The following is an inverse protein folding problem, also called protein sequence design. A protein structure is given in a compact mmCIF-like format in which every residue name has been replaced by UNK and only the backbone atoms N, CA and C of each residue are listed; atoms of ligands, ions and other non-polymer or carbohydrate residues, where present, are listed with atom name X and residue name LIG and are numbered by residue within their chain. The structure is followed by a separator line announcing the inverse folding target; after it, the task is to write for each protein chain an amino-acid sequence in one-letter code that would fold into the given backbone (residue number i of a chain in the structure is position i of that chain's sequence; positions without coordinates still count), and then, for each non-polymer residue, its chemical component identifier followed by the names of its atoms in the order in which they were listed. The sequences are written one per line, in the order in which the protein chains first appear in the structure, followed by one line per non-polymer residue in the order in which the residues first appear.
data_IF_596469696760
#
_entry.id   IF_596469696760
#
_cell.length_a   1.000
_cell.length_b   1.000
_cell.length_c   1.000
_cell.angle_alpha   90.00
_cell.angle_beta   90.00
_cell.angle_gamma   90.00
#
_symmetry.space_group_name_H-M   'P 1'
#
loop_
_entity.id
_entity.type
_entity.pdbx_description
1 polymer ?
#
# COMPACT_ATOMS: atom_id res chain seq x y z
N UNK A 1 -17.33 24.62 2.89
CA UNK A 1 -17.73 24.40 4.11
C UNK A 1 -17.78 23.03 4.87
N UNK A 2 -16.34 22.51 5.72
CA UNK A 2 -16.43 21.50 6.03
C UNK A 2 -17.66 21.12 7.08
N UNK A 3 -18.26 19.90 6.78
CA UNK A 3 -19.41 19.62 7.27
C UNK A 3 -19.01 19.05 8.64
N UNK A 4 -19.70 19.02 9.74
CA UNK A 4 -19.47 18.84 11.03
C UNK A 4 -19.06 17.02 11.26
N UNK A 5 -19.68 16.46 10.20
CA UNK A 5 -19.62 15.11 10.19
C UNK A 5 -18.25 14.61 9.58
N UNK A 6 -17.39 15.58 8.67
CA UNK A 6 -16.11 15.20 8.18
C UNK A 6 -14.99 15.66 9.35
N UNK A 7 -15.07 15.82 10.40
CA UNK A 7 -13.78 15.53 12.02
C UNK A 7 -13.32 14.32 12.31
N UNK A 8 -14.70 13.61 12.68
CA UNK A 8 -14.63 12.23 13.39
C UNK A 8 -14.54 10.85 12.28
N UNK A 9 -13.61 10.32 12.34
CA UNK A 9 -13.45 8.79 11.44
C UNK A 9 -14.63 7.97 11.55
N UNK A 10 -14.95 8.08 12.98
CA UNK A 10 -16.26 7.17 12.76
C UNK A 10 -17.94 7.23 12.83
N UNK A 11 -17.74 8.75 12.11
CA UNK A 11 -19.24 9.18 11.98
C UNK A 11 -19.54 9.30 10.54
N UNK A 12 -20.71 8.08 10.15
CA UNK A 12 -21.41 8.37 9.07
C UNK A 12 -21.77 9.72 8.30
N UNK A 13 -21.72 10.52 7.59
CA UNK A 13 -22.35 11.48 6.83
C UNK A 13 -23.68 10.78 6.57
N UNK A 14 -24.80 11.53 6.98
CA UNK A 14 -25.70 11.63 6.57
C UNK A 14 -26.51 11.06 5.24
N UNK A 15 -25.65 10.51 4.07
CA UNK A 15 -25.88 10.36 2.99
C UNK A 15 -24.72 8.72 3.20
N UNK A 16 -24.13 8.73 4.40
CA UNK A 16 -24.43 6.88 4.52
C UNK A 16 -22.41 6.81 4.32
N UNK A 17 -21.85 7.87 4.28
CA UNK A 17 -20.23 7.97 3.80
C UNK A 17 -19.34 7.96 4.87
N UNK A 18 -18.21 7.82 4.96
CA UNK A 18 -17.19 8.10 5.44
C UNK A 18 -16.12 9.26 4.68
N UNK A 19 -16.26 10.28 4.98
CA UNK A 19 -15.36 11.62 4.25
C UNK A 19 -14.02 11.30 4.84
N UNK A 20 -13.87 11.04 5.96
CA UNK A 20 -12.39 10.72 6.06
C UNK A 20 -11.49 9.53 5.15
N UNK A 21 -12.13 8.87 4.99
CA UNK A 21 -11.62 7.37 4.29
C UNK A 21 -11.71 8.29 2.67
N UNK A 22 -12.71 9.13 1.99
CA UNK A 22 -12.80 9.16 0.76
C UNK A 22 -11.24 10.46 1.17
N UNK A 23 -11.45 10.94 1.88
CA UNK A 23 -10.17 11.95 1.79
C UNK A 23 -8.67 11.38 1.73
N UNK A 24 -8.57 9.98 2.26
CA UNK A 24 -7.29 9.26 2.20
C UNK A 24 -7.37 8.63 0.67
N UNK A 25 -8.46 8.38 -0.07
CA UNK A 25 -8.28 8.15 -1.37
C UNK A 25 -8.03 9.33 -1.81
N UNK A 26 -8.50 10.36 -2.07
CA UNK A 26 -7.90 11.62 -3.00
C UNK A 26 -6.06 12.12 -2.48
N UNK A 27 -5.75 11.48 -1.21
CA UNK A 27 -4.25 11.17 -0.67
C UNK A 27 -3.74 10.21 -1.70
N UNK A 28 -4.04 9.05 -2.45
CA UNK A 28 -3.91 8.04 -2.90
C UNK A 28 -3.57 8.84 -4.35
N UNK A 29 -4.63 9.32 -5.13
CA UNK A 29 -4.30 10.00 -6.39
C UNK A 29 -3.46 10.85 -6.40
N UNK A 30 -3.67 11.88 -5.71
CA UNK A 30 -1.85 12.42 -5.98
C UNK A 30 -0.70 12.28 -5.86
N UNK A 31 -0.54 10.79 -5.46
CA UNK A 31 0.55 9.93 -5.72
C UNK A 31 1.22 9.97 -7.06
N UNK A 32 2.19 9.54 -7.21
CA UNK A 32 2.86 8.56 -8.36
C UNK A 32 2.42 7.41 -8.83
N UNK A 33 2.19 7.57 -9.77
CA UNK A 33 1.10 6.18 -10.54
C UNK A 33 2.37 4.64 -10.25
N UNK A 34 1.64 3.65 -10.01
CA UNK A 34 2.35 2.14 -9.83
C UNK A 34 1.41 1.63 -10.68
N UNK A 35 1.88 0.46 -11.74
CA UNK A 35 1.47 -0.15 -12.02
C UNK A 35 1.65 -1.70 -11.90
N UNK A 36 0.57 -2.50 -11.86
CA UNK A 36 1.04 -4.32 -11.92
C UNK A 36 0.10 -5.04 -12.89
N UNK A 37 0.76 -6.23 -13.45
CA UNK A 37 0.40 -6.69 -14.36
C UNK A 37 0.71 -8.40 -14.25
N UNK A 38 -0.54 -9.27 -14.18
CA UNK A 38 0.03 -10.66 -14.21
C UNK A 38 -0.30 -10.93 -15.07
N UNK A 39 0.95 -11.97 -15.77
CA UNK A 39 0.76 -12.86 -16.91
C UNK A 39 0.25 -14.62 -16.64
N UNK A 40 0.69 -15.33 -17.41
CA UNK A 40 0.27 -16.49 -17.05
C UNK A 40 1.19 -17.31 -15.56
N UNK A 41 2.15 -16.78 -16.13
CA UNK A 41 3.96 -17.11 -15.85
C UNK A 41 4.61 -16.60 -14.95
N UNK A 42 4.36 -15.07 -14.68
CA UNK A 42 4.97 -14.21 -14.37
C UNK A 42 4.10 -12.93 -14.29
N UNK A 43 4.85 -12.20 -12.81
CA UNK A 43 3.88 -10.92 -12.59
C UNK A 43 4.98 -9.87 -12.44
N UNK A 44 4.59 -8.27 -13.26
CA UNK A 44 5.57 -7.50 -12.99
C UNK A 44 4.60 -6.08 -12.72
N UNK A 45 5.95 -4.93 -11.91
CA UNK A 45 5.13 -3.79 -11.35
C UNK A 45 6.36 -2.81 -12.05
N UNK A 46 5.72 -1.94 -12.45
CA UNK A 46 6.11 -0.71 -12.79
C UNK A 46 5.38 0.55 -12.19
N UNK A 47 6.85 1.48 -11.57
CA UNK A 47 6.55 2.26 -10.89
C UNK A 47 6.73 3.63 -11.08
N UNK A 48 5.95 4.64 -11.27
CA UNK A 48 6.50 6.14 -11.90
C UNK A 48 7.31 6.08 -10.86
N UNK A 49 8.32 7.40 -11.19
CA UNK A 49 9.68 7.79 -10.13
C UNK A 49 9.63 9.17 -10.67
N UNK A 50 9.39 10.38 -10.11
CA UNK A 50 9.99 11.75 -10.12
C UNK A 50 11.07 11.87 -9.91
N UNK A 51 11.97 12.17 -11.00
CA UNK A 51 13.21 12.00 -10.74
C UNK A 51 13.67 13.56 -11.69
N UNK A 52 14.82 14.02 -11.23
CA UNK A 52 15.52 15.03 -12.27
C UNK A 52 15.22 15.10 -13.20
N UNK A 53 15.06 14.07 -13.71
CA UNK A 53 15.19 14.17 -15.51
C UNK A 53 13.45 14.35 -16.29
N UNK A 54 12.38 13.66 -14.85
CA UNK A 54 11.30 14.10 -15.51
C UNK A 54 10.43 15.32 -15.38
N UNK A 55 10.66 16.03 -13.76
CA UNK A 55 9.62 16.75 -13.62
C UNK A 55 9.71 18.01 -14.29
N UNK A 56 9.20 18.87 -14.65
CA UNK A 56 9.82 20.45 -14.93
C UNK A 56 9.88 21.32 -13.97
N UNK A 57 9.60 20.80 -12.51
CA UNK A 57 10.38 21.56 -11.93
C UNK A 57 12.00 20.80 -11.28
N UNK A 58 12.69 21.17 -12.29
CA UNK A 58 13.99 20.74 -12.13
C UNK A 58 14.90 21.20 -11.35
N UNK A 59 14.46 21.89 -10.08
CA UNK A 59 14.90 22.47 -9.37
C UNK A 59 14.86 21.60 -8.11
N UNK A 60 13.40 21.28 -7.52
CA UNK A 60 13.52 20.40 -6.60
C UNK A 60 13.67 19.11 -6.32
N UNK A 61 14.38 18.68 -7.29
CA UNK A 61 15.10 16.74 -7.00
C UNK A 61 16.59 16.72 -7.15
N UNK A 62 17.42 18.26 -7.80
CA UNK A 62 18.81 18.08 -8.14
C UNK A 62 20.11 17.65 -7.08
N UNK A 63 19.28 17.67 -6.00
CA UNK A 63 19.77 17.12 -4.61
C UNK A 63 19.63 16.01 -4.12
N UNK A 64 18.97 15.19 -4.66
CA UNK A 64 18.40 13.71 -4.53
C UNK A 64 19.23 12.77 -5.68
N UNK A 65 19.80 11.33 -4.66
CA UNK A 65 19.89 10.72 -5.69
C UNK A 65 18.42 9.67 -5.83
N UNK A 66 18.26 9.79 -7.53
CA UNK A 66 17.63 8.59 -8.24
C UNK A 66 17.12 7.26 -7.37
N UNK A 67 19.00 6.68 -6.93
CA UNK A 67 18.41 5.36 -6.67
C UNK A 67 18.49 5.18 -5.12
N UNK A 68 17.94 6.69 -4.44
CA UNK A 68 17.55 6.12 -2.85
C UNK A 68 15.99 5.77 -3.00
N UNK A 69 15.64 6.38 -3.70
CA UNK A 69 13.62 6.60 -4.31
C UNK A 69 13.45 5.06 -4.45
N UNK A 70 12.97 4.48 -3.36
CA UNK A 70 12.49 2.90 -3.83
C UNK A 70 10.69 2.90 -3.16
N UNK A 71 9.96 2.55 -4.29
CA UNK A 71 8.98 2.26 -4.09
C UNK A 71 8.24 0.76 -4.38
N UNK A 72 9.37 -0.27 -4.51
CA UNK A 72 8.71 -1.57 -4.97
C UNK A 72 9.61 -1.89 -3.52
N UNK A 73 9.08 -2.48 -2.71
CA UNK A 73 9.38 -3.20 -1.23
C UNK A 73 9.46 -4.29 -1.28
N UNK A 74 10.45 -4.80 -0.85
CA UNK A 74 10.43 -6.38 -0.66
C UNK A 74 10.07 -6.68 0.22
N UNK A 75 8.97 -7.53 0.71
CA UNK A 75 8.57 -7.91 2.19
C UNK A 75 8.92 -9.08 2.63
N UNK A 76 9.11 -10.11 1.58
CA UNK A 76 9.63 -11.37 2.08
C UNK A 76 10.40 -11.63 0.66
N UNK A 77 11.07 -12.92 0.82
CA UNK A 77 11.51 -14.05 -0.30
C UNK A 77 10.70 -14.08 -1.63
N UNK A 78 9.66 -14.26 -1.82
CA UNK A 78 8.60 -14.43 -2.66
C UNK A 78 7.49 -13.61 -2.86
N UNK A 79 7.64 -12.60 -1.83
CA UNK A 79 6.20 -11.64 -1.70
C UNK A 79 7.03 -9.83 -1.96
N UNK A 80 6.54 -8.93 -2.53
CA UNK A 80 6.94 -7.96 -2.69
C UNK A 80 5.63 -6.52 -2.98
N UNK A 81 5.96 -5.69 -2.41
CA UNK A 81 4.77 -4.66 -2.70
C UNK A 81 5.20 -3.38 -2.92
N UNK A 82 4.02 -2.84 -4.12
CA UNK A 82 4.45 -1.56 -4.82
C UNK A 82 3.02 -0.71 -3.90
N UNK A 83 3.35 0.68 -4.26
CA UNK A 83 2.16 2.00 -4.02
C UNK A 83 1.83 2.92 -4.13
N UNK A 84 0.36 3.53 -4.05
CA UNK A 84 0.62 5.21 -4.45
C UNK A 84 0.29 5.70 -3.47
N UNK A 85 0.16 6.91 -3.30
CA UNK A 85 0.35 7.35 -1.95
C UNK A 85 1.02 8.20 -0.95
N UNK A 86 1.31 8.36 -0.04
CA UNK A 86 2.11 8.46 0.90
C UNK A 86 3.21 7.51 1.29
N UNK A 87 4.36 8.10 0.92
CA UNK A 87 5.40 6.93 1.45
C UNK A 87 5.65 6.50 2.80
N UNK A 88 5.25 7.53 3.61
CA UNK A 88 5.31 7.36 5.18
C UNK A 88 4.31 6.15 5.55
N UNK A 89 3.52 5.95 4.91
CA UNK A 89 2.41 5.42 5.63
C UNK A 89 2.75 3.71 4.84
N UNK A 90 3.29 3.81 3.61
CA UNK A 90 3.88 2.69 2.90
C UNK A 90 4.76 1.83 4.00
N UNK A 91 5.57 2.55 4.45
CA UNK A 91 6.72 2.04 5.17
C UNK A 91 6.34 1.26 6.20
N UNK A 92 5.24 2.23 7.25
CA UNK A 92 4.62 1.53 7.96
C UNK A 92 4.26 -0.19 7.85
N UNK A 93 3.54 0.39 6.82
CA UNK A 93 2.76 -1.34 6.25
C UNK A 93 3.49 -2.46 6.08
N UNK A 94 4.72 -1.96 5.11
CA UNK A 94 5.41 -2.83 4.84
C UNK A 94 6.35 -3.56 5.77
N UNK A 95 7.10 -2.57 6.85
CA UNK A 95 7.74 -3.01 8.27
C UNK A 95 6.74 -4.18 8.62
N UNK A 96 5.10 -3.77 9.10
CA UNK A 96 4.62 -4.72 10.05
C UNK A 96 4.06 -6.12 8.76
N UNK A 97 3.88 -6.33 7.53
CA UNK A 97 4.07 -7.20 6.80
C UNK A 97 5.15 -8.02 6.85
N UNK A 98 6.49 -7.38 6.91
CA UNK A 98 7.81 -8.46 7.31
C UNK A 98 7.76 -9.01 8.53
N UNK A 99 7.74 -8.53 9.78
CA UNK A 99 7.10 -8.30 10.90
C UNK A 99 6.50 -10.07 11.11
N UNK A 100 5.28 -9.32 10.54
CA UNK A 100 4.48 -10.55 9.99
C UNK A 100 5.19 -11.78 9.49
N UNK A 101 5.14 -12.22 8.04
CA UNK A 101 5.89 -12.95 7.51
C UNK A 101 7.07 -13.64 7.95
N UNK A 102 7.79 -13.01 9.34
CA UNK A 102 8.90 -13.89 10.00
C UNK A 102 7.90 -14.48 10.80
N UNK A 103 7.12 -13.51 11.76
CA UNK A 103 5.97 -14.86 12.72
C UNK A 103 5.41 -15.70 12.23
N UNK A 104 4.90 -15.43 10.69
CA UNK A 104 4.24 -16.72 10.88
C UNK A 104 5.26 -17.95 10.23
N UNK A 105 6.12 -17.72 9.74
CA UNK A 105 7.61 -18.72 9.44
C UNK A 105 8.11 -19.26 10.84
N UNK A 106 7.98 -18.44 11.67
CA UNK A 106 8.08 -19.16 12.86
C UNK A 106 7.44 -19.61 14.08
N UNK A 107 5.93 -19.48 13.56
CA UNK A 107 4.54 -20.31 13.95
C UNK A 107 4.10 -21.04 13.73
N UNK A 108 4.13 -21.27 12.07
CA UNK A 108 3.42 -22.48 11.14
C UNK A 108 4.60 -23.38 10.35
N UNK A 109 5.95 -22.65 10.51
CA UNK A 109 7.03 -23.49 10.27
C UNK A 109 7.03 -23.95 8.47
N UNK A 110 5.99 -22.52 8.31
CA UNK A 110 6.35 -22.15 6.31
C UNK A 110 5.90 -20.94 6.26
N UNK A 111 6.26 -20.96 4.61
CA UNK A 111 6.05 -19.62 3.83
C UNK A 111 4.35 -19.28 3.79
N UNK A 112 4.43 -17.74 3.96
CA UNK A 112 2.88 -17.50 4.49
C UNK A 112 2.88 -16.96 2.88
N UNK A 113 1.67 -17.12 2.53
CA UNK A 113 0.89 -17.40 1.02
C UNK A 113 1.10 -15.72 0.60
N UNK A 114 0.82 -15.07 -0.84
CA UNK A 114 0.80 -13.96 -1.18
C UNK A 114 -0.60 -13.45 -0.54
N UNK A 115 -1.66 -14.10 -0.77
CA UNK A 115 -3.08 -13.53 -0.37
C UNK A 115 -3.27 -13.60 1.33
N UNK A 116 -2.73 -14.27 2.22
CA UNK A 116 -2.32 -13.94 3.51
C UNK A 116 -1.75 -12.82 3.67
N UNK A 117 -0.95 -12.29 3.31
CA UNK A 117 0.16 -10.92 3.23
C UNK A 117 -1.14 -10.09 3.06
N UNK A 118 -1.69 -10.04 1.64
CA UNK A 118 -2.43 -9.33 1.21
C UNK A 118 -3.60 -8.75 2.39
N UNK A 119 -4.23 -9.87 2.63
CA UNK A 119 -5.40 -9.63 3.71
C UNK A 119 -4.75 -9.58 4.94
N UNK A 120 -3.21 -9.45 5.57
CA UNK A 120 -2.89 -8.77 6.61
C UNK A 120 -2.91 -7.30 6.77
N UNK A 121 -2.78 -7.21 5.57
CA UNK A 121 -2.16 -5.27 5.15
C UNK A 121 -3.94 -4.65 5.12
N UNK A 122 -4.86 -5.56 4.56
CA UNK A 122 -5.86 -4.83 4.50
C UNK A 122 -6.62 -5.01 5.64
N UNK A 123 -6.61 -5.97 6.69
CA UNK A 123 -7.23 -5.45 7.77
C UNK A 123 -6.19 -4.61 8.49
N UNK A 124 -5.37 -4.11 8.66
CA UNK A 124 -4.53 -3.53 9.11
C UNK A 124 -5.02 -1.76 8.56
N UNK A 125 -5.14 -1.38 7.54
CA UNK A 125 -5.88 -0.28 6.90
C UNK A 125 -7.23 -0.48 7.47
N UNK A 126 -8.08 -1.00 7.05
CA UNK A 126 -9.69 -1.03 7.57
C UNK A 126 -9.84 -1.20 9.21
N UNK A 127 -8.73 -1.66 9.80
CA UNK A 127 -8.72 -1.14 11.29
C UNK A 127 -8.58 -0.12 12.13
N UNK A 128 -7.46 0.95 10.88
CA UNK A 128 -7.37 2.36 10.93
C UNK A 128 -8.52 3.38 10.70
N UNK A 129 -9.53 3.03 10.10
CA UNK A 129 -11.02 3.34 9.60
C UNK A 129 -11.70 3.42 10.63
N UNK A 130 -11.99 2.40 11.57
CA UNK A 130 -12.37 1.84 12.37
C UNK A 130 -12.37 2.55 14.44
N UNK A 131 -11.27 2.68 14.34
CA UNK A 131 -10.64 3.33 15.95
C UNK A 131 -10.70 4.46 15.63
N UNK A 132 -11.11 5.09 17.18
CA UNK A 132 -11.14 6.38 17.12
C UNK A 132 -9.64 7.09 17.34
N UNK A 133 -9.35 8.32 17.24
CA UNK A 133 -8.65 8.73 17.53
C UNK A 133 -6.59 8.36 17.00
N UNK A 134 -7.17 7.89 15.64
CA UNK A 134 -6.04 7.82 14.51
C UNK A 134 -6.59 8.29 13.56
N UNK A 135 -5.65 8.32 12.25
CA UNK A 135 -5.38 8.25 10.46
C UNK A 135 -6.00 7.53 9.93
N UNK A 136 -6.74 6.85 9.00
CA UNK A 136 -6.66 6.28 7.81
C UNK A 136 -5.45 6.36 7.14
N UNK A 137 -5.04 5.67 6.23
CA UNK A 137 -3.69 5.34 5.45
C UNK A 137 -4.14 5.61 4.37
N UNK A 138 -3.10 6.78 4.24
CA UNK A 138 -3.64 7.47 2.78
C UNK A 138 -2.71 6.77 1.71
N UNK A 139 -2.72 5.73 1.35
CA UNK A 139 -1.76 4.64 0.30
C UNK A 139 -2.41 3.06 -0.33
N UNK A 140 -2.89 2.80 -1.03
CA UNK A 140 -3.37 1.88 -1.87
C UNK A 140 -2.03 0.78 -2.63
N UNK A 141 -1.60 -0.03 -1.95
CA UNK A 141 -0.81 -0.77 -2.10
C UNK A 141 -1.51 -1.92 -3.16
N UNK A 142 -0.14 -2.46 -3.71
CA UNK A 142 -0.31 -3.45 -4.63
C UNK A 142 0.73 -4.16 -4.32
N UNK A 143 0.03 -5.31 -3.70
CA UNK A 143 1.18 -7.13 -3.48
C UNK A 143 0.78 -7.78 -4.22
N UNK A 144 2.16 -8.57 -4.57
CA UNK A 144 2.74 -9.42 -5.95
C UNK A 144 3.38 -10.63 -5.15
N UNK A 145 3.51 -11.49 -5.72
CA UNK A 145 4.33 -12.29 -5.24
C UNK A 145 3.89 -13.94 -6.09
N UNK A 146 5.11 -14.74 -5.95
CA UNK A 146 4.56 -16.07 -6.66
C UNK A 146 4.13 -17.28 -5.43
N UNK A 147 3.05 -17.78 -6.19
CA UNK A 147 2.80 -19.28 -4.70
C UNK A 147 3.22 -20.17 -5.61
N UNK A 148 4.77 -20.61 -4.45
CA UNK A 148 5.00 -22.29 -4.99
C UNK A 148 4.32 -23.57 -5.02
N UNK A 149 3.55 -23.17 -3.71
CA UNK A 149 2.16 -24.68 -3.94
C UNK A 149 1.11 -24.64 -5.61
N UNK A 150 0.71 -23.79 -5.86
CA UNK A 150 -0.29 -23.70 -6.69
C UNK A 150 0.72 -23.18 -8.22
N UNK A 151 1.74 -22.75 -7.58
CA UNK A 151 2.55 -22.82 -9.03
C UNK A 151 2.09 -21.61 -10.12
N UNK A 152 1.31 -20.08 -9.26
CA UNK A 152 0.81 -19.36 -9.73
C UNK A 152 1.34 -17.81 -9.58
N UNK A 153 1.45 -17.08 -10.72
CA UNK A 153 1.67 -15.92 -9.76
C UNK A 153 0.40 -14.68 -9.67
N UNK A 154 0.58 -14.15 -8.44
CA UNK A 154 -0.27 -13.23 -7.79
C UNK A 154 -0.14 -11.98 -7.38
N UNK A 155 -1.42 -10.98 -7.84
CA UNK A 155 -1.15 -9.66 -7.95
C UNK A 155 -2.91 -8.96 -7.25
N UNK A 156 -2.31 -8.62 -5.86
CA UNK A 156 -3.42 -8.12 -5.34
C UNK A 156 -3.27 -6.36 -4.69
N UNK A 157 -4.50 -6.25 -4.70
CA UNK A 157 -4.79 -4.59 -4.77
C UNK A 157 -5.60 -4.70 -3.49
N UNK A 158 -4.82 -3.39 -2.03
CA UNK A 158 -5.21 -3.18 -1.18
C UNK A 158 -5.37 -1.81 -1.08
N UNK A 159 -6.63 -1.41 -0.35
CA UNK A 159 -6.98 0.13 -0.43
C UNK A 159 -7.02 0.87 1.16
N UNK A 160 -7.37 1.98 0.99
CA UNK A 160 -7.32 2.86 2.32
C UNK A 160 -8.67 1.95 3.17
N UNK A 161 -9.14 1.41 2.84
CA UNK A 161 -10.64 1.35 3.40
C UNK A 161 -10.41 -0.56 4.24
N UNK A 162 -9.36 -1.03 3.49
CA UNK A 162 -9.49 -2.22 3.80
C UNK A 162 -9.31 -3.27 2.47
#
# INVERSE_FOLDING_TARGET
KMSKYDKALTVFAPDGNLSQVQYAFEAVEKGTSTIGIRGKDCVVLGVEKKSEVSSKNKSKYKLQDPRTIKKILPIDEHVSLTFAGLQADARILANRARLECQSYRYNMEDVPTVDYIAKFIARIQQKYTQRNSVRPFGVSCLVIGYDEEEKAPRLLLTEPSG
#
